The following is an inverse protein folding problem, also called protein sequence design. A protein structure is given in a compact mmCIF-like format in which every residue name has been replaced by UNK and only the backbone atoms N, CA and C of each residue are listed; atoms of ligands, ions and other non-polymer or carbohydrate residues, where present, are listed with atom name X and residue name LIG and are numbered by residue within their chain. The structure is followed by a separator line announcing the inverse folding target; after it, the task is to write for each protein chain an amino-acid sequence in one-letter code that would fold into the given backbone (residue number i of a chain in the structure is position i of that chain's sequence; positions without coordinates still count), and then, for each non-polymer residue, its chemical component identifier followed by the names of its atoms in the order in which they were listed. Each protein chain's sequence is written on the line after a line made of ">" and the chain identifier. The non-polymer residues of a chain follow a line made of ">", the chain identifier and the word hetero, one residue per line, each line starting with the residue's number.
data_IF_583586985116
#
_entry.id   IF_583586985116
#
_cell.length_a   1.000
_cell.length_b   1.000
_cell.length_c   1.000
_cell.angle_alpha   90.00
_cell.angle_beta   90.00
_cell.angle_gamma   90.00
#
_symmetry.space_group_name_H-M   'P 1'
#
loop_
_entity.id
_entity.type
_entity.pdbx_description
1 polymer ?
#
# COMPACT_ATOMS: atom_id res chain seq x y z
N UNK A 1 -4.98 8.77 5.62
CA UNK A 1 -5.03 7.15 4.61
C UNK A 1 -3.86 6.51 4.33
N UNK A 2 -2.77 7.13 5.17
CA UNK A 2 -1.94 6.12 5.33
C UNK A 2 -1.95 5.03 5.97
N UNK A 3 -2.91 5.28 7.03
CA UNK A 3 -3.30 3.90 7.61
C UNK A 3 -4.36 3.10 7.33
N UNK A 4 -5.00 3.58 5.74
CA UNK A 4 -6.07 2.73 5.27
C UNK A 4 -5.04 2.48 3.71
N UNK A 5 -5.30 3.51 2.83
CA UNK A 5 -4.28 2.78 1.35
C UNK A 5 -3.22 2.19 1.65
N UNK A 6 -2.02 3.08 2.86
CA UNK A 6 -0.60 2.73 2.68
C UNK A 6 -0.62 1.04 3.50
N UNK A 7 -1.44 1.01 4.98
CA UNK A 7 -0.96 0.20 5.13
C UNK A 7 -1.89 -0.88 4.81
N UNK A 8 -3.19 -0.88 3.51
CA UNK A 8 -3.22 -1.86 2.49
C UNK A 8 -2.17 -2.21 1.48
N UNK A 9 -1.81 -1.17 0.95
CA UNK A 9 -0.53 -1.55 0.40
C UNK A 9 0.79 -2.56 0.86
N UNK A 10 0.75 -2.19 2.10
CA UNK A 10 1.78 -3.34 3.15
C UNK A 10 1.60 -4.26 2.87
N UNK A 11 0.29 -4.82 3.18
CA UNK A 11 -0.27 -5.95 3.53
C UNK A 11 -0.41 -6.28 2.16
N UNK A 12 -0.77 -5.76 1.27
CA UNK A 12 -1.00 -6.32 -0.06
C UNK A 12 0.91 -6.67 -0.89
N UNK A 13 1.47 -6.51 -0.36
CA UNK A 13 3.19 -6.36 -0.85
C UNK A 13 3.46 -7.48 -0.15
N UNK A 14 3.35 -7.87 1.15
CA UNK A 14 3.83 -8.59 1.94
C UNK A 14 3.14 -10.44 1.00
N UNK A 15 1.87 -10.35 1.01
CA UNK A 15 0.59 -11.08 0.49
C UNK A 15 1.36 -11.50 -1.05
N UNK A 16 1.53 -10.82 -1.42
CA UNK A 16 2.29 -11.26 -3.05
C UNK A 16 3.56 -11.86 -2.92
N UNK A 17 4.33 -11.06 -1.77
CA UNK A 17 5.53 -11.83 -1.48
C UNK A 17 5.29 -13.21 -0.97
N UNK A 18 4.56 -13.98 -0.23
CA UNK A 18 4.32 -15.12 0.35
C UNK A 18 3.71 -16.04 -0.72
N UNK A 19 3.05 -15.34 -1.86
CA UNK A 19 2.39 -16.02 -2.76
C UNK A 19 3.32 -16.48 -3.99
N UNK A 20 4.11 -15.61 -3.95
CA UNK A 20 5.43 -15.83 -4.94
C UNK A 20 6.69 -17.41 -4.19
N UNK A 21 6.34 -17.58 -2.81
CA UNK A 21 7.21 -18.29 -2.32
C UNK A 21 7.96 -17.66 -1.67
N UNK A 22 8.30 -16.34 -1.23
CA UNK A 22 9.27 -15.34 -0.88
C UNK A 22 9.30 -16.18 1.18
N UNK A 23 10.58 -15.90 1.65
CA UNK A 23 10.50 -15.67 2.90
C UNK A 23 9.90 -14.68 3.49
N UNK A 24 9.73 -14.96 5.07
CA UNK A 24 8.80 -14.26 6.07
C UNK A 24 9.74 -12.83 6.32
N UNK A 25 10.70 -12.74 5.68
CA UNK A 25 11.89 -11.41 6.00
C UNK A 25 11.62 -10.91 4.67
N UNK A 26 11.73 -11.42 3.39
CA UNK A 26 11.14 -10.49 2.54
C UNK A 26 9.83 -10.02 2.57
N UNK A 27 8.64 -10.59 2.71
CA UNK A 27 7.45 -10.21 3.01
C UNK A 27 7.67 -9.01 4.03
N UNK A 28 8.24 -9.16 5.11
CA UNK A 28 8.59 -7.73 6.15
C UNK A 28 9.01 -6.40 5.40
N UNK A 29 10.11 -6.82 4.30
CA UNK A 29 10.64 -5.78 3.72
C UNK A 29 10.13 -4.79 2.40
N UNK A 30 9.26 -5.67 1.84
CA UNK A 30 8.17 -5.58 0.45
C UNK A 30 7.49 -4.86 1.81
N UNK A 31 6.42 -5.20 2.86
CA UNK A 31 5.62 -4.12 3.30
C UNK A 31 6.43 -3.06 3.88
N UNK A 32 7.46 -3.15 4.42
CA UNK A 32 7.87 -1.82 4.50
C UNK A 32 8.19 -0.87 4.04
N UNK A 33 8.62 -1.02 2.41
CA UNK A 33 9.16 -0.37 1.59
C UNK A 33 7.65 0.06 0.79
N UNK A 34 6.67 -0.69 0.87
CA UNK A 34 4.90 -0.36 0.64
C UNK A 34 4.65 0.69 1.41
N UNK A 35 4.89 0.89 2.51
CA UNK A 35 4.49 1.74 3.75
C UNK A 35 5.00 3.15 3.62
N UNK A 36 6.98 2.83 3.36
CA UNK A 36 7.55 4.23 3.50
C UNK A 36 6.97 5.05 2.26
N UNK A 37 6.66 4.43 1.32
CA UNK A 37 6.16 5.18 0.04
C UNK A 37 5.19 5.87 0.00
N UNK A 38 4.29 6.22 1.26
CA UNK A 38 3.07 6.40 1.42
C UNK A 38 2.69 7.08 2.57
N UNK A 39 4.02 7.66 3.50
CA UNK A 39 4.03 8.12 4.80
C UNK A 39 3.54 9.33 4.62
N UNK A 40 3.06 10.03 5.44
CA UNK A 40 2.47 11.38 5.28
C UNK A 40 1.37 11.62 3.88
N UNK A 41 0.46 10.37 3.94
CA UNK A 41 -1.02 10.70 3.00
C UNK A 41 -1.70 10.83 3.84
N UNK A 42 -2.10 12.56 4.18
CA UNK A 42 -3.47 12.67 4.27
C UNK A 42 -4.57 11.95 3.99
N UNK A 43 -5.92 12.37 4.79
CA UNK A 43 -7.17 11.99 4.68
C UNK A 43 -8.01 13.14 4.23
N UNK A 44 -8.19 14.26 3.19
CA UNK A 44 -8.56 14.91 2.74
C UNK A 44 -9.33 14.85 1.59
N UNK A 45 -10.49 14.15 1.76
CA UNK A 45 -11.82 13.58 0.40
C UNK A 45 -12.19 15.23 -0.02
N UNK A 46 -12.22 15.24 -1.16
CA UNK A 46 -13.02 16.30 -1.92
C UNK A 46 -14.65 15.84 -0.97
N UNK A 47 -15.32 17.37 -0.90
CA UNK A 47 -16.48 17.13 -0.31
C UNK A 47 -16.88 16.45 0.74
N UNK A 48 -15.64 15.43 1.52
CA UNK A 48 -16.28 14.80 2.60
C UNK A 48 -16.64 13.33 1.82
N UNK A 49 -16.36 13.01 0.39
CA UNK A 49 -16.51 11.66 -0.45
C UNK A 49 -15.44 10.86 -0.52
N UNK A 50 -15.53 9.69 -0.04
CA UNK A 50 -14.94 8.50 -0.73
C UNK A 50 -14.45 8.44 -2.35
N UNK A 51 -14.61 8.80 -2.84
CA UNK A 51 -14.19 9.13 -4.22
C UNK A 51 -13.04 9.71 -4.81
N UNK A 52 -12.89 11.00 -4.25
CA UNK A 52 -11.83 11.73 -4.84
C UNK A 52 -10.85 12.55 -3.57
N UNK A 53 -10.14 12.11 -3.15
CA UNK A 53 -8.77 11.05 -4.50
C UNK A 53 -8.85 9.81 -4.03
N UNK A 54 -9.71 9.31 -3.30
CA UNK A 54 -9.67 7.77 -2.40
C UNK A 54 -9.36 7.01 -3.39
N UNK A 55 -10.33 6.89 -4.42
CA UNK A 55 -10.01 5.72 -5.38
C UNK A 55 -8.74 6.02 -6.48
N UNK A 56 -7.99 6.99 -6.93
CA UNK A 56 -6.97 7.28 -7.33
C UNK A 56 -5.82 6.49 -6.20
N UNK A 57 -5.73 6.65 -4.68
CA UNK A 57 -5.16 6.46 -3.64
C UNK A 57 -5.31 4.71 -3.60
N UNK A 58 -6.10 4.59 -3.57
CA UNK A 58 -6.24 2.94 -4.22
C UNK A 58 -5.27 2.18 -5.14
N UNK A 59 -5.81 2.95 -6.10
CA UNK A 59 -4.71 2.31 -7.48
C UNK A 59 -3.32 2.65 -7.49
N UNK A 60 -2.88 3.62 -7.04
CA UNK A 60 -1.65 3.81 -6.08
C UNK A 60 -1.41 2.60 -5.26
N UNK A 61 -2.23 3.02 -4.49
CA UNK A 61 -1.65 1.35 -3.19
C UNK A 61 -1.51 0.01 -4.27
N UNK A 62 -2.23 -0.17 -4.94
CA UNK A 62 -2.04 -1.54 -5.62
C UNK A 62 -0.68 -1.51 -6.38
N UNK A 63 -0.76 -0.56 -7.30
CA UNK A 63 0.68 -0.78 -8.10
C UNK A 63 2.02 -0.32 -7.15
N UNK A 64 1.86 0.25 -5.91
CA UNK A 64 3.17 0.44 -4.50
C UNK A 64 3.66 -1.14 -4.23
N UNK A 65 2.19 -1.59 -3.87
CA UNK A 65 2.35 -3.30 -3.43
C UNK A 65 3.07 -4.10 -4.09
N UNK A 66 2.67 -4.17 -5.76
CA UNK A 66 3.23 -5.13 -7.00
C UNK A 66 4.32 -4.53 -6.73
N UNK A 67 4.96 -3.43 -7.09
CA UNK A 67 6.42 -2.68 -6.96
C UNK A 67 7.12 -2.73 -6.01
N UNK A 68 6.71 -3.13 -4.85
CA UNK A 68 7.79 -2.79 -3.34
C UNK A 68 7.54 -4.77 -2.99
N UNK A 69 6.95 -5.53 -4.10
CA UNK A 69 6.88 -7.26 -3.41
C UNK A 69 7.25 -7.59 -4.50
N UNK A 70 7.94 -7.16 -5.75
CA UNK A 70 9.03 -7.67 -7.25
C UNK A 70 10.01 -7.01 -7.18
#
# INVERSE_FOLDING_TARGET
>A
CQVECGSASGMAAAGIVQLMGGTVKQAIDAASSAIQNMIGLVCDPVADRVEVPCLGKNISAAMNAISSAT
#
